data_IF_941774740671
#
_entry.id   IF_941774740671
#
_cell.length_a   1.000
_cell.length_b   1.000
_cell.length_c   1.000
_cell.angle_alpha   90.00
_cell.angle_beta   90.00
_cell.angle_gamma   90.00
#
_symmetry.space_group_name_H-M   'P 1'
#
loop_
_entity.id
_entity.type
_entity.pdbx_description
1 polymer ?
2 polymer ?
3 polymer ?
4 water ?
#
# COMPACT_ATOMS: atom_id res chain seq x y z
N UNK A 9 9.77 10.56 -24.36
CA UNK A 9 9.29 9.94 -23.07
C UNK A 9 7.82 10.38 -22.93
N UNK A 10 6.90 9.40 -22.75
CA UNK A 10 5.47 9.69 -22.67
C UNK A 10 5.02 10.58 -21.53
N UNK A 11 5.79 10.61 -20.47
CA UNK A 11 5.49 11.44 -19.30
C UNK A 11 5.83 12.90 -19.66
N UNK A 12 6.95 13.08 -20.34
CA UNK A 12 7.39 14.41 -20.77
C UNK A 12 6.38 14.94 -21.78
N UNK A 13 5.92 14.07 -22.66
CA UNK A 13 4.94 14.45 -23.65
C UNK A 13 3.65 14.84 -22.92
N UNK A 14 3.31 14.11 -21.85
CA UNK A 14 2.08 14.40 -21.09
C UNK A 14 2.15 15.78 -20.40
N UNK A 15 3.29 16.08 -19.78
CA UNK A 15 3.48 17.34 -19.08
C UNK A 15 3.31 18.49 -20.06
N UNK A 16 3.78 18.29 -21.29
CA UNK A 16 3.66 19.28 -22.35
C UNK A 16 2.21 19.55 -22.64
N UNK A 17 1.42 18.50 -22.80
CA UNK A 17 0.01 18.69 -23.07
C UNK A 17 -0.72 19.33 -21.88
N UNK A 18 -0.37 18.92 -20.67
CA UNK A 18 -1.03 19.48 -19.49
C UNK A 18 -0.68 20.98 -19.40
N UNK A 19 0.58 21.29 -19.70
CA UNK A 19 1.05 22.66 -19.66
C UNK A 19 0.23 23.56 -20.57
N UNK A 20 -0.37 23.00 -21.62
CA UNK A 20 -1.16 23.77 -22.53
C UNK A 20 -2.65 23.66 -22.26
N UNK A 21 -3.05 22.76 -21.36
CA UNK A 21 -4.47 22.58 -21.06
C UNK A 21 -5.05 23.67 -20.15
N UNK A 22 -6.35 23.91 -20.28
CA UNK A 22 -6.99 24.94 -19.48
C UNK A 22 -7.12 24.48 -18.04
N UNK A 23 -7.26 25.44 -17.13
CA UNK A 23 -7.37 25.13 -15.70
C UNK A 23 -8.71 24.65 -15.20
N UNK A 24 -9.73 24.65 -16.04
CA UNK A 24 -11.03 24.20 -15.56
C UNK A 24 -11.55 23.02 -16.37
N UNK A 25 -12.56 22.31 -15.85
CA UNK A 25 -13.11 21.15 -16.54
C UNK A 25 -13.55 21.44 -17.97
N UNK A 26 -13.40 20.44 -18.84
CA UNK A 26 -13.78 20.55 -20.23
C UNK A 26 -15.29 20.63 -20.36
N UNK A 27 -15.77 20.76 -21.57
CA UNK A 27 -17.21 20.82 -21.82
C UNK A 27 -17.80 19.43 -21.64
N UNK A 28 -17.03 18.41 -21.99
CA UNK A 28 -17.42 17.00 -21.85
C UNK A 28 -17.68 16.70 -20.37
N UNK A 29 -16.69 17.03 -19.54
CA UNK A 29 -16.81 16.81 -18.12
C UNK A 29 -18.04 17.50 -17.60
N UNK A 30 -18.15 18.79 -17.90
CA UNK A 30 -19.29 19.58 -17.46
C UNK A 30 -20.61 18.90 -17.83
N UNK A 31 -20.65 18.31 -19.04
CA UNK A 31 -21.85 17.61 -19.47
C UNK A 31 -22.18 16.50 -18.48
N UNK A 32 -21.17 15.73 -18.09
CA UNK A 32 -21.38 14.65 -17.12
C UNK A 32 -21.88 15.25 -15.81
N UNK A 33 -21.26 16.34 -15.37
CA UNK A 33 -21.64 17.03 -14.13
C UNK A 33 -23.13 17.39 -14.11
N UNK A 34 -23.63 17.82 -15.27
CA UNK A 34 -25.03 18.20 -15.44
C UNK A 34 -25.98 17.02 -15.46
N UNK A 35 -25.44 15.83 -15.76
CA UNK A 35 -26.22 14.58 -15.80
C UNK A 35 -26.31 13.93 -14.43
N UNK A 36 -25.70 14.57 -13.44
CA UNK A 36 -25.74 14.04 -12.09
C UNK A 36 -26.98 14.47 -11.38
N UNK A 37 -27.65 13.49 -10.79
CA UNK A 37 -28.85 13.74 -10.03
C UNK A 37 -28.52 14.89 -9.08
N UNK A 38 -27.33 14.86 -8.50
CA UNK A 38 -26.88 15.95 -7.65
C UNK A 38 -25.63 16.46 -8.40
N UNK A 39 -25.75 17.63 -9.03
CA UNK A 39 -24.68 18.25 -9.82
C UNK A 39 -23.45 18.56 -8.96
N UNK A 40 -22.34 17.87 -9.24
CA UNK A 40 -21.07 18.04 -8.50
C UNK A 40 -20.17 19.23 -8.88
N UNK A 41 -20.53 19.95 -9.94
CA UNK A 41 -19.72 21.07 -10.44
C UNK A 41 -19.15 22.02 -9.42
N UNK A 42 -20.00 22.61 -8.59
CA UNK A 42 -19.53 23.58 -7.61
C UNK A 42 -18.62 23.01 -6.50
N UNK A 43 -18.91 21.79 -6.04
CA UNK A 43 -18.09 21.18 -5.00
C UNK A 43 -16.78 20.75 -5.59
N UNK A 44 -16.80 20.29 -6.84
CA UNK A 44 -15.57 19.88 -7.53
C UNK A 44 -14.63 21.08 -7.69
N UNK A 45 -15.20 22.20 -8.14
CA UNK A 45 -14.45 23.44 -8.37
C UNK A 45 -13.94 24.01 -7.05
N UNK A 46 -14.81 24.00 -6.04
CA UNK A 46 -14.45 24.46 -4.72
C UNK A 46 -13.32 23.62 -4.13
N UNK A 47 -13.40 22.30 -4.27
CA UNK A 47 -12.34 21.41 -3.75
C UNK A 47 -11.02 21.76 -4.39
N UNK A 48 -11.04 21.89 -5.72
CA UNK A 48 -9.82 22.23 -6.46
C UNK A 48 -9.24 23.52 -5.88
N UNK A 49 -10.10 24.51 -5.66
CA UNK A 49 -9.63 25.74 -5.10
C UNK A 49 -9.10 25.63 -3.67
N UNK A 50 -9.80 24.92 -2.81
CA UNK A 50 -9.35 24.76 -1.42
C UNK A 50 -8.04 24.04 -1.34
N UNK A 51 -7.92 22.96 -2.11
CA UNK A 51 -6.69 22.18 -2.07
C UNK A 51 -5.52 22.96 -2.64
N UNK A 52 -5.80 23.81 -3.64
CA UNK A 52 -4.76 24.62 -4.26
C UNK A 52 -4.15 25.48 -3.20
N UNK A 53 -5.02 26.08 -2.38
CA UNK A 53 -4.55 26.92 -1.30
C UNK A 53 -3.68 26.14 -0.35
N UNK A 54 -4.14 24.95 0.05
CA UNK A 54 -3.35 24.13 0.98
C UNK A 54 -2.03 23.66 0.40
N UNK A 55 -2.10 23.13 -0.82
CA UNK A 55 -0.90 22.62 -1.48
C UNK A 55 0.20 23.66 -1.62
N UNK A 56 -0.14 24.85 -2.13
CA UNK A 56 0.84 25.93 -2.33
C UNK A 56 1.42 26.36 -0.99
N UNK A 57 0.58 26.54 0.03
CA UNK A 57 1.16 26.92 1.30
C UNK A 57 2.10 25.85 1.83
N UNK A 58 1.71 24.59 1.73
CA UNK A 58 2.56 23.48 2.21
C UNK A 58 3.83 23.31 1.38
N UNK A 59 3.71 23.44 0.06
CA UNK A 59 4.85 23.29 -0.84
C UNK A 59 5.88 24.39 -0.56
N UNK A 60 5.40 25.61 -0.29
CA UNK A 60 6.26 26.77 -0.02
C UNK A 60 7.00 26.60 1.30
N UNK A 61 6.30 26.11 2.32
CA UNK A 61 6.93 25.88 3.62
C UNK A 61 8.08 24.90 3.37
N UNK A 62 7.76 23.83 2.66
CA UNK A 62 8.73 22.82 2.39
C UNK A 62 9.93 23.38 1.67
N UNK A 63 9.71 23.89 0.46
CA UNK A 63 10.81 24.39 -0.36
C UNK A 63 11.28 25.80 -0.05
N UNK A 64 10.36 26.66 0.36
CA UNK A 64 10.73 28.03 0.70
C UNK A 64 10.16 29.08 -0.21
N UNK A 65 10.61 30.32 0.02
CA UNK A 65 10.23 31.52 -0.75
C UNK A 65 8.74 31.88 -0.67
N UNK A 66 8.30 32.28 0.53
CA UNK A 66 6.93 32.69 0.79
C UNK A 66 5.89 32.50 -0.30
N UNK A 67 5.41 31.25 -0.43
CA UNK A 67 4.38 30.81 -1.41
C UNK A 67 4.75 30.81 -2.93
N UNK A 68 5.76 29.98 -3.22
CA UNK A 68 6.32 29.76 -4.55
C UNK A 68 5.33 29.58 -5.72
N UNK A 69 5.73 30.07 -6.88
CA UNK A 69 4.92 29.95 -8.09
C UNK A 69 5.16 28.57 -8.67
N UNK A 70 6.32 27.97 -8.36
CA UNK A 70 6.63 26.61 -8.84
C UNK A 70 5.58 25.67 -8.26
N UNK A 71 5.26 25.90 -6.98
CA UNK A 71 4.25 25.11 -6.30
C UNK A 71 2.91 25.34 -6.96
N UNK A 72 2.58 26.59 -7.28
CA UNK A 72 1.30 26.92 -7.93
C UNK A 72 1.18 26.25 -9.31
N UNK A 73 2.30 26.21 -10.02
CA UNK A 73 2.42 25.62 -11.34
C UNK A 73 2.32 24.10 -11.25
N UNK A 74 3.03 23.49 -10.29
CA UNK A 74 2.92 22.05 -10.10
C UNK A 74 1.46 21.65 -9.84
N UNK A 75 0.77 22.42 -9.00
CA UNK A 75 -0.62 22.14 -8.66
C UNK A 75 -1.53 22.21 -9.89
N UNK A 76 -1.28 23.19 -10.76
CA UNK A 76 -2.10 23.30 -11.95
C UNK A 76 -1.93 22.09 -12.82
N UNK A 77 -0.70 21.65 -13.02
CA UNK A 77 -0.44 20.45 -13.84
C UNK A 77 -1.25 19.24 -13.24
N UNK A 78 -1.19 19.12 -11.92
CA UNK A 78 -1.92 18.08 -11.21
C UNK A 78 -3.41 18.17 -11.45
N UNK A 79 -4.02 19.33 -11.26
CA UNK A 79 -5.46 19.47 -11.50
C UNK A 79 -5.85 19.12 -12.93
N UNK A 80 -5.00 19.48 -13.89
CA UNK A 80 -5.26 19.19 -15.30
C UNK A 80 -5.20 17.68 -15.53
N UNK A 81 -4.20 17.05 -14.99
CA UNK A 81 -4.07 15.59 -15.10
C UNK A 81 -5.34 14.98 -14.47
N UNK A 82 -5.71 15.47 -13.29
CA UNK A 82 -6.91 15.01 -12.58
C UNK A 82 -8.15 15.10 -13.48
N UNK A 83 -8.39 16.22 -14.16
CA UNK A 83 -9.57 16.33 -15.04
C UNK A 83 -9.42 15.41 -16.24
N UNK A 84 -8.21 15.25 -16.76
CA UNK A 84 -7.99 14.36 -17.90
C UNK A 84 -8.35 12.90 -17.52
N UNK A 85 -7.78 12.43 -16.43
CA UNK A 85 -8.03 11.05 -16.00
C UNK A 85 -9.50 10.85 -15.65
N UNK A 86 -10.11 11.82 -14.98
CA UNK A 86 -11.52 11.74 -14.63
C UNK A 86 -12.33 11.52 -15.92
N UNK A 87 -12.02 12.34 -16.92
CA UNK A 87 -12.64 12.33 -18.24
C UNK A 87 -12.55 10.94 -18.88
N UNK A 88 -11.35 10.37 -18.97
CA UNK A 88 -11.19 9.03 -19.55
C UNK A 88 -11.94 7.92 -18.81
N UNK A 89 -11.93 7.96 -17.48
CA UNK A 89 -12.66 6.98 -16.65
C UNK A 89 -14.15 7.06 -16.94
N UNK A 90 -14.72 8.26 -16.85
CA UNK A 90 -16.14 8.48 -17.14
C UNK A 90 -16.48 8.06 -18.57
N UNK A 91 -15.58 8.33 -19.51
CA UNK A 91 -15.80 7.94 -20.91
C UNK A 91 -15.80 6.43 -21.12
N UNK A 92 -14.95 5.73 -20.37
CA UNK A 92 -14.85 4.29 -20.51
C UNK A 92 -16.02 3.59 -19.86
N UNK A 93 -16.85 4.35 -19.16
CA UNK A 93 -18.03 3.81 -18.51
C UNK A 93 -19.27 4.29 -19.26
N UNK A 101 -24.56 4.93 -12.04
CA UNK A 101 -24.57 5.97 -10.97
C UNK A 101 -23.33 6.86 -11.02
N UNK A 102 -23.29 7.78 -11.98
CA UNK A 102 -22.16 8.67 -12.05
C UNK A 102 -22.35 9.67 -10.94
N UNK A 103 -23.61 9.86 -10.53
CA UNK A 103 -23.92 10.78 -9.45
C UNK A 103 -23.20 10.32 -8.21
N UNK A 104 -23.25 9.01 -7.96
CA UNK A 104 -22.60 8.46 -6.78
C UNK A 104 -21.12 8.66 -6.91
N UNK A 105 -20.56 8.17 -8.01
CA UNK A 105 -19.13 8.29 -8.27
C UNK A 105 -18.64 9.74 -8.19
N UNK A 106 -19.20 10.57 -9.05
CA UNK A 106 -18.84 11.97 -9.13
C UNK A 106 -19.15 12.72 -7.88
N UNK A 107 -19.96 12.15 -6.99
CA UNK A 107 -20.25 12.85 -5.75
C UNK A 107 -19.48 12.28 -4.58
N UNK A 108 -18.65 11.28 -4.86
CA UNK A 108 -17.84 10.63 -3.83
C UNK A 108 -16.57 11.37 -3.47
N UNK A 109 -16.48 11.77 -2.20
CA UNK A 109 -15.31 12.48 -1.65
C UNK A 109 -13.99 11.73 -1.81
N UNK A 110 -14.03 10.42 -1.58
CA UNK A 110 -12.84 9.60 -1.68
C UNK A 110 -12.36 9.57 -3.13
N UNK A 111 -13.29 9.41 -4.07
CA UNK A 111 -12.96 9.36 -5.49
C UNK A 111 -12.13 10.59 -5.90
N UNK A 112 -12.72 11.76 -5.68
CA UNK A 112 -12.08 13.02 -6.03
C UNK A 112 -10.79 13.30 -5.34
N UNK A 113 -10.76 13.09 -4.04
CA UNK A 113 -9.54 13.39 -3.31
C UNK A 113 -8.41 12.44 -3.67
N UNK A 114 -8.75 11.17 -3.94
CA UNK A 114 -7.70 10.19 -4.28
C UNK A 114 -7.22 10.37 -5.73
N UNK A 115 -8.15 10.63 -6.63
CA UNK A 115 -7.80 10.83 -8.02
C UNK A 115 -6.87 12.07 -8.10
N UNK A 116 -7.27 13.14 -7.42
CA UNK A 116 -6.50 14.40 -7.37
C UNK A 116 -5.11 14.16 -6.78
N UNK A 117 -5.03 13.39 -5.68
CA UNK A 117 -3.75 13.10 -5.06
C UNK A 117 -2.86 12.27 -5.96
N UNK A 118 -3.48 11.34 -6.70
CA UNK A 118 -2.75 10.45 -7.60
C UNK A 118 -2.19 11.28 -8.78
N UNK A 119 -3.01 12.20 -9.29
CA UNK A 119 -2.59 13.11 -10.35
C UNK A 119 -1.39 13.92 -9.82
N UNK A 120 -1.53 14.44 -8.60
CA UNK A 120 -0.45 15.22 -7.96
C UNK A 120 0.80 14.41 -7.66
N UNK A 121 0.63 13.14 -7.31
CA UNK A 121 1.79 12.29 -7.06
C UNK A 121 2.58 12.09 -8.36
N UNK A 122 1.88 11.90 -9.46
CA UNK A 122 2.57 11.73 -10.73
C UNK A 122 3.41 12.99 -11.05
N UNK A 123 2.83 14.18 -10.87
CA UNK A 123 3.56 15.43 -11.14
C UNK A 123 4.75 15.60 -10.18
N UNK A 124 4.54 15.29 -8.89
CA UNK A 124 5.61 15.39 -7.91
C UNK A 124 6.74 14.43 -8.25
N UNK A 125 6.37 13.22 -8.67
CA UNK A 125 7.37 12.23 -9.00
C UNK A 125 8.14 12.60 -10.26
N UNK A 126 7.50 13.24 -11.23
CA UNK A 126 8.27 13.58 -12.42
C UNK A 126 9.24 14.74 -12.16
N UNK A 127 8.84 15.72 -11.35
CA UNK A 127 9.76 16.83 -11.05
C UNK A 127 10.40 16.73 -9.68
N UNK A 128 10.81 15.51 -9.35
CA UNK A 128 11.42 15.19 -8.06
C UNK A 128 12.93 15.48 -8.01
N UNK A 143 6.77 8.68 -0.66
CA UNK A 143 5.74 9.38 -1.47
C UNK A 143 4.59 9.74 -0.60
N UNK A 144 4.60 9.39 0.70
CA UNK A 144 3.33 9.83 1.28
C UNK A 144 3.14 11.30 1.54
N UNK A 145 4.14 12.14 1.25
CA UNK A 145 3.98 13.59 1.49
C UNK A 145 2.65 14.11 1.00
N UNK A 146 2.25 13.73 -0.21
CA UNK A 146 0.99 14.22 -0.75
C UNK A 146 -0.26 13.81 0.06
N UNK A 147 -0.18 12.70 0.78
CA UNK A 147 -1.33 12.24 1.57
C UNK A 147 -1.58 13.17 2.75
N UNK A 148 -0.49 13.61 3.37
CA UNK A 148 -0.53 14.51 4.51
C UNK A 148 -1.10 15.84 4.04
N UNK A 149 -0.61 16.28 2.89
CA UNK A 149 -1.03 17.54 2.31
C UNK A 149 -2.52 17.57 2.08
N UNK A 150 -3.08 16.51 1.50
CA UNK A 150 -4.51 16.48 1.26
C UNK A 150 -5.30 15.80 2.38
N UNK A 151 -4.66 15.50 3.51
CA UNK A 151 -5.35 14.84 4.64
C UNK A 151 -6.11 13.61 4.13
N UNK A 152 -5.38 12.75 3.42
CA UNK A 152 -5.94 11.56 2.82
C UNK A 152 -5.35 10.31 3.48
N UNK A 153 -6.23 9.40 3.90
CA UNK A 153 -5.79 8.16 4.51
C UNK A 153 -5.23 7.25 3.41
N UNK A 154 -4.08 6.62 3.65
CA UNK A 154 -3.47 5.72 2.68
C UNK A 154 -4.44 4.69 2.13
N UNK A 155 -5.26 4.06 2.97
CA UNK A 155 -6.20 3.06 2.49
C UNK A 155 -7.21 3.66 1.52
N UNK A 156 -7.61 4.90 1.75
CA UNK A 156 -8.59 5.52 0.87
C UNK A 156 -7.94 5.82 -0.49
N UNK A 157 -6.71 6.27 -0.44
CA UNK A 157 -5.98 6.60 -1.64
C UNK A 157 -5.77 5.36 -2.52
N UNK A 158 -5.25 4.28 -1.91
CA UNK A 158 -4.96 3.01 -2.57
C UNK A 158 -6.03 2.57 -3.57
N UNK A 159 -7.29 2.75 -3.21
CA UNK A 159 -8.41 2.32 -4.02
C UNK A 159 -8.45 2.79 -5.46
N UNK A 160 -7.81 3.92 -5.74
CA UNK A 160 -7.81 4.47 -7.10
C UNK A 160 -6.55 4.20 -7.93
N UNK A 161 -5.45 3.81 -7.28
CA UNK A 161 -4.21 3.60 -8.00
C UNK A 161 -4.30 2.75 -9.29
N UNK A 162 -4.75 1.50 -9.17
CA UNK A 162 -4.85 0.61 -10.33
C UNK A 162 -5.72 1.20 -11.46
N UNK A 163 -6.83 1.81 -11.09
CA UNK A 163 -7.74 2.44 -12.03
C UNK A 163 -7.08 3.61 -12.76
N UNK A 164 -6.36 4.44 -12.02
CA UNK A 164 -5.64 5.57 -12.58
C UNK A 164 -4.64 5.01 -13.60
N UNK A 165 -3.84 4.02 -13.20
CA UNK A 165 -2.86 3.39 -14.10
C UNK A 165 -3.52 2.90 -15.37
N UNK A 166 -4.69 2.29 -15.24
CA UNK A 166 -5.44 1.77 -16.38
C UNK A 166 -6.03 2.90 -17.23
N UNK A 167 -6.42 3.99 -16.60
CA UNK A 167 -7.02 5.09 -17.32
C UNK A 167 -6.02 6.05 -17.98
N UNK A 168 -4.75 6.00 -17.60
CA UNK A 168 -3.75 6.90 -18.16
C UNK A 168 -2.73 6.21 -19.06
N UNK A 169 -2.97 6.35 -20.35
CA UNK A 169 -2.09 5.77 -21.35
C UNK A 169 -0.70 6.33 -21.49
N UNK A 170 -0.46 7.53 -20.95
CA UNK A 170 0.85 8.20 -21.03
C UNK A 170 1.85 7.96 -19.93
N UNK A 171 1.58 6.98 -19.07
CA UNK A 171 2.54 6.66 -18.02
C UNK A 171 3.74 5.89 -18.58
N UNK A 172 4.93 6.20 -18.09
CA UNK A 172 6.11 5.48 -18.50
C UNK A 172 6.14 4.25 -17.60
N UNK A 173 6.98 3.29 -17.97
CA UNK A 173 7.16 2.07 -17.20
C UNK A 173 7.65 2.45 -15.80
N UNK A 174 8.55 3.44 -15.73
CA UNK A 174 9.11 3.91 -14.46
C UNK A 174 8.05 4.55 -13.57
N UNK A 175 7.09 5.25 -14.17
CA UNK A 175 6.03 5.88 -13.38
C UNK A 175 5.04 4.80 -12.89
N UNK A 176 4.76 3.81 -13.74
CA UNK A 176 3.86 2.72 -13.37
C UNK A 176 4.44 1.94 -12.18
N UNK A 177 5.75 1.67 -12.21
CA UNK A 177 6.43 0.98 -11.11
C UNK A 177 6.39 1.85 -9.87
N UNK A 178 6.55 3.17 -10.03
CA UNK A 178 6.49 4.07 -8.88
C UNK A 178 5.10 4.02 -8.25
N UNK A 179 4.05 4.07 -9.06
CA UNK A 179 2.67 4.02 -8.55
C UNK A 179 2.41 2.63 -7.95
N UNK A 180 2.92 1.59 -8.60
CA UNK A 180 2.77 0.23 -8.10
C UNK A 180 3.50 0.10 -6.78
N UNK A 181 4.67 0.72 -6.67
CA UNK A 181 5.42 0.73 -5.42
C UNK A 181 4.63 1.45 -4.32
N UNK A 182 3.98 2.58 -4.65
CA UNK A 182 3.16 3.32 -3.68
C UNK A 182 2.04 2.38 -3.18
N UNK A 183 1.42 1.65 -4.09
CA UNK A 183 0.34 0.73 -3.73
C UNK A 183 0.86 -0.35 -2.75
N UNK A 184 2.03 -0.90 -3.05
CA UNK A 184 2.63 -1.92 -2.22
C UNK A 184 2.99 -1.43 -0.85
N UNK A 185 3.43 -0.18 -0.77
CA UNK A 185 3.80 0.40 0.49
C UNK A 185 2.56 0.57 1.32
N UNK A 186 1.44 0.84 0.66
CA UNK A 186 0.18 1.00 1.39
C UNK A 186 -0.30 -0.39 1.86
N UNK A 187 -0.22 -1.39 0.97
CA UNK A 187 -0.63 -2.76 1.30
C UNK A 187 0.24 -3.37 2.39
N UNK A 188 1.53 -3.05 2.38
CA UNK A 188 2.47 -3.60 3.36
C UNK A 188 2.54 -2.90 4.75
N UNK A 189 2.20 -1.61 4.81
CA UNK A 189 2.25 -0.90 6.08
C UNK A 189 1.32 0.30 6.26
N UNK A 190 1.30 1.25 5.32
CA UNK A 190 0.45 2.45 5.50
C UNK A 190 -1.03 2.18 5.72
N UNK A 191 -1.58 1.15 5.07
CA UNK A 191 -2.99 0.84 5.27
C UNK A 191 -3.28 0.18 6.63
N UNK A 192 -2.20 -0.20 7.32
CA UNK A 192 -2.29 -0.88 8.61
C UNK A 192 -1.91 0.02 9.80
N UNK A 193 -1.73 1.31 9.53
CA UNK A 193 -1.36 2.27 10.59
C UNK A 193 -2.60 2.48 11.46
N UNK A 194 -2.41 2.79 12.74
CA UNK A 194 -3.56 3.02 13.60
C UNK A 194 -4.38 4.17 13.03
N UNK A 195 -5.69 4.02 13.14
CA UNK A 195 -6.67 4.98 12.67
C UNK A 195 -7.03 4.73 11.22
N UNK A 196 -6.43 3.72 10.61
CA UNK A 196 -6.75 3.42 9.23
C UNK A 196 -8.16 2.88 9.12
N UNK A 197 -8.91 3.31 8.08
CA UNK A 197 -10.29 2.82 7.89
C UNK A 197 -10.37 1.29 7.60
N UNK A 198 -9.20 0.67 7.42
CA UNK A 198 -9.09 -0.78 7.17
C UNK A 198 -9.63 -1.58 8.37
N UNK A 199 -9.16 -1.25 9.56
CA UNK A 199 -9.59 -1.98 10.75
C UNK A 199 -11.08 -1.92 10.99
N UNK A 200 -11.68 -0.77 10.69
CA UNK A 200 -13.11 -0.58 10.86
C UNK A 200 -13.80 -1.50 9.88
N UNK A 201 -13.21 -1.67 8.71
CA UNK A 201 -13.79 -2.54 7.67
C UNK A 201 -13.64 -4.04 7.97
N UNK A 202 -12.49 -4.41 8.53
CA UNK A 202 -12.27 -5.80 8.87
C UNK A 202 -13.31 -6.18 9.90
N UNK A 203 -13.35 -5.44 11.00
CA UNK A 203 -14.28 -5.73 12.08
C UNK A 203 -15.73 -5.97 11.67
N UNK A 204 -16.22 -5.14 10.76
CA UNK A 204 -17.60 -5.25 10.31
C UNK A 204 -17.85 -6.42 9.39
N UNK A 205 -16.83 -6.80 8.63
CA UNK A 205 -16.96 -7.92 7.72
C UNK A 205 -16.80 -9.23 8.49
N UNK A 206 -15.79 -9.24 9.35
CA UNK A 206 -15.42 -10.37 10.19
C UNK A 206 -16.11 -10.31 11.57
N UNK B 10 -16.23 -7.11 -0.49
CA UNK B 10 -15.69 -7.02 -1.87
C UNK B 10 -14.47 -6.12 -1.92
N UNK B 11 -14.60 -4.90 -1.42
CA UNK B 11 -13.46 -4.00 -1.39
C UNK B 11 -12.40 -4.69 -0.54
N UNK B 12 -12.80 -5.11 0.67
CA UNK B 12 -11.91 -5.80 1.59
C UNK B 12 -11.40 -7.11 1.01
N UNK B 13 -12.25 -7.81 0.27
CA UNK B 13 -11.83 -9.08 -0.31
C UNK B 13 -10.79 -8.84 -1.39
N UNK B 14 -10.96 -7.72 -2.12
CA UNK B 14 -10.06 -7.33 -3.19
C UNK B 14 -8.76 -6.96 -2.52
N UNK B 15 -8.87 -6.13 -1.47
CA UNK B 15 -7.70 -5.69 -0.74
C UNK B 15 -6.87 -6.90 -0.24
N UNK B 16 -7.55 -7.85 0.40
CA UNK B 16 -6.86 -9.02 0.90
C UNK B 16 -6.25 -9.83 -0.21
N UNK B 17 -6.96 -9.97 -1.34
CA UNK B 17 -6.37 -10.70 -2.45
C UNK B 17 -5.03 -10.10 -2.86
N UNK B 18 -4.97 -8.78 -2.96
CA UNK B 18 -3.75 -8.06 -3.33
C UNK B 18 -2.69 -8.29 -2.27
N UNK B 19 -3.08 -8.16 -1.00
CA UNK B 19 -2.12 -8.39 0.07
C UNK B 19 -1.57 -9.81 0.04
N UNK B 20 -2.44 -10.81 -0.13
CA UNK B 20 -1.97 -12.21 -0.16
C UNK B 20 -1.04 -12.45 -1.31
N UNK B 21 -1.35 -11.88 -2.48
CA UNK B 21 -0.49 -12.06 -3.65
C UNK B 21 0.91 -11.54 -3.39
N UNK B 22 0.98 -10.32 -2.82
CA UNK B 22 2.28 -9.69 -2.49
C UNK B 22 3.03 -10.55 -1.47
N UNK B 23 2.33 -10.87 -0.39
CA UNK B 23 2.89 -11.66 0.69
C UNK B 23 3.47 -13.00 0.19
N UNK B 24 2.69 -13.71 -0.63
CA UNK B 24 3.14 -14.99 -1.12
C UNK B 24 4.33 -14.87 -2.06
N UNK B 25 4.31 -13.86 -2.91
CA UNK B 25 5.42 -13.68 -3.83
C UNK B 25 6.70 -13.50 -3.09
N UNK B 26 6.66 -12.68 -2.04
CA UNK B 26 7.86 -12.43 -1.24
C UNK B 26 8.26 -13.71 -0.49
N UNK B 27 7.26 -14.44 0.01
CA UNK B 27 7.46 -15.71 0.74
C UNK B 27 8.22 -16.69 -0.16
N UNK B 28 7.66 -16.87 -1.36
CA UNK B 28 8.20 -17.79 -2.35
C UNK B 28 9.65 -17.50 -2.69
N UNK B 29 10.00 -16.21 -2.79
CA UNK B 29 11.38 -15.82 -3.08
C UNK B 29 12.34 -16.24 -1.96
N UNK B 30 11.98 -15.94 -0.72
CA UNK B 30 12.83 -16.32 0.41
C UNK B 30 12.95 -17.85 0.50
N UNK B 31 11.82 -18.56 0.35
CA UNK B 31 11.82 -20.01 0.45
C UNK B 31 12.61 -20.70 -0.64
N UNK B 32 12.44 -20.26 -1.88
CA UNK B 32 13.17 -20.89 -2.97
C UNK B 32 14.67 -20.73 -2.74
N UNK B 33 15.03 -19.68 -2.01
CA UNK B 33 16.42 -19.39 -1.72
C UNK B 33 16.98 -20.02 -0.43
N UNK B 34 16.19 -20.12 0.62
CA UNK B 34 16.68 -20.65 1.89
C UNK B 34 16.22 -22.08 2.23
N UNK B 35 15.10 -22.48 1.65
CA UNK B 35 14.50 -23.77 1.92
C UNK B 35 14.41 -24.56 0.64
N UNK B 36 15.49 -24.48 -0.12
CA UNK B 36 15.67 -25.14 -1.41
C UNK B 36 15.27 -26.61 -1.21
N UNK B 37 15.91 -27.22 -0.21
CA UNK B 37 15.60 -28.57 0.22
C UNK B 37 14.51 -28.22 1.26
N UNK B 38 13.57 -29.12 1.51
CA UNK B 38 12.44 -28.87 2.41
C UNK B 38 11.35 -28.07 1.70
N UNK B 39 11.01 -28.44 0.46
CA UNK B 39 9.98 -27.75 -0.34
C UNK B 39 8.54 -27.84 0.19
N UNK B 40 8.32 -28.71 1.17
CA UNK B 40 6.97 -28.89 1.71
C UNK B 40 6.60 -27.79 2.69
N UNK B 41 7.63 -27.15 3.22
CA UNK B 41 7.47 -26.09 4.20
C UNK B 41 6.79 -24.79 3.74
N UNK B 42 7.13 -24.32 2.55
CA UNK B 42 6.57 -23.06 2.03
C UNK B 42 5.07 -22.98 2.10
N UNK B 43 4.39 -24.08 1.73
CA UNK B 43 2.94 -24.13 1.73
C UNK B 43 2.43 -24.13 3.20
N UNK B 44 3.25 -24.65 4.11
CA UNK B 44 2.86 -24.66 5.52
C UNK B 44 3.07 -23.25 6.10
N UNK B 45 4.23 -22.69 5.82
CA UNK B 45 4.56 -21.31 6.24
C UNK B 45 3.46 -20.39 5.69
N UNK B 46 3.05 -20.62 4.43
CA UNK B 46 2.02 -19.81 3.80
C UNK B 46 0.74 -19.91 4.56
N UNK B 47 0.38 -21.13 4.97
CA UNK B 47 -0.85 -21.30 5.74
C UNK B 47 -0.84 -20.51 7.06
N UNK B 48 0.29 -20.50 7.75
CA UNK B 48 0.43 -19.77 9.01
C UNK B 48 0.33 -18.24 8.74
N UNK B 49 1.05 -17.79 7.71
CA UNK B 49 1.12 -16.37 7.29
C UNK B 49 -0.28 -15.87 6.96
N UNK B 50 -0.98 -16.60 6.10
CA UNK B 50 -2.35 -16.25 5.72
C UNK B 50 -3.30 -16.28 6.92
N UNK B 51 -3.15 -17.28 7.78
CA UNK B 51 -4.01 -17.37 8.98
C UNK B 51 -3.83 -16.09 9.86
N UNK B 52 -2.58 -15.65 9.98
CA UNK B 52 -2.24 -14.46 10.76
C UNK B 52 -2.90 -13.19 10.21
N UNK B 53 -2.87 -13.03 8.89
CA UNK B 53 -3.44 -11.86 8.24
C UNK B 53 -4.93 -11.83 8.33
N UNK B 54 -5.57 -12.99 8.19
CA UNK B 54 -7.01 -13.04 8.27
C UNK B 54 -7.53 -13.08 9.70
N UNK B 55 -6.91 -13.91 10.54
CA UNK B 55 -7.39 -14.08 11.91
C UNK B 55 -6.73 -13.35 13.05
N UNK B 56 -5.47 -12.97 12.89
CA UNK B 56 -4.72 -12.26 13.93
C UNK B 56 -4.23 -10.92 13.39
N UNK B 57 -5.06 -10.30 12.54
CA UNK B 57 -4.75 -9.03 11.88
C UNK B 57 -4.30 -7.85 12.76
N UNK B 58 -4.63 -7.86 14.06
CA UNK B 58 -4.21 -6.79 14.98
C UNK B 58 -2.70 -6.81 15.13
N UNK B 59 -2.08 -7.91 14.69
CA UNK B 59 -0.62 -8.02 14.76
C UNK B 59 -0.02 -7.12 13.65
N UNK B 60 -0.86 -6.76 12.66
CA UNK B 60 -0.45 -5.87 11.57
C UNK B 60 -0.50 -4.36 11.92
N UNK B 61 -1.26 -4.00 12.96
CA UNK B 61 -1.38 -2.61 13.34
C UNK B 61 -0.05 -1.96 13.64
N UNK B 62 0.26 -0.92 12.85
CA UNK B 62 1.52 -0.16 12.94
C UNK B 62 2.74 -1.03 12.67
N UNK B 63 2.51 -2.14 11.97
CA UNK B 63 3.60 -3.02 11.64
C UNK B 63 3.67 -3.23 10.12
N UNK B 64 4.59 -4.10 9.70
CA UNK B 64 4.85 -4.35 8.28
C UNK B 64 4.63 -5.80 7.96
N UNK B 65 3.95 -6.03 6.85
CA UNK B 65 3.66 -7.36 6.32
C UNK B 65 4.88 -8.29 6.34
N UNK B 66 6.06 -7.78 5.98
CA UNK B 66 7.25 -8.62 5.93
C UNK B 66 7.74 -9.07 7.27
N UNK B 67 7.24 -8.43 8.30
CA UNK B 67 7.63 -8.80 9.65
C UNK B 67 6.84 -10.07 10.01
N UNK B 68 5.57 -10.09 9.63
CA UNK B 68 4.74 -11.25 9.84
C UNK B 68 5.29 -12.39 8.98
N UNK B 69 5.72 -12.09 7.76
CA UNK B 69 6.28 -13.09 6.87
C UNK B 69 7.49 -13.81 7.43
N UNK B 70 8.44 -13.05 7.92
CA UNK B 70 9.69 -13.61 8.44
C UNK B 70 9.46 -14.42 9.71
N UNK B 71 8.54 -13.93 10.54
CA UNK B 71 8.19 -14.58 11.79
C UNK B 71 7.51 -15.94 11.49
N UNK B 72 6.66 -15.98 10.46
CA UNK B 72 5.98 -17.20 10.03
C UNK B 72 7.02 -18.24 9.54
N UNK B 73 8.01 -17.80 8.75
CA UNK B 73 9.03 -18.68 8.24
C UNK B 73 9.79 -19.28 9.41
N UNK B 74 10.26 -18.40 10.29
CA UNK B 74 11.04 -18.87 11.43
C UNK B 74 10.29 -19.87 12.34
N UNK B 75 9.03 -19.55 12.66
CA UNK B 75 8.18 -20.38 13.52
C UNK B 75 7.91 -21.78 12.97
N UNK B 76 7.56 -21.89 11.69
CA UNK B 76 7.33 -23.19 11.08
C UNK B 76 8.63 -24.01 11.10
N UNK B 77 9.73 -23.45 10.60
CA UNK B 77 11.00 -24.16 10.61
C UNK B 77 11.42 -24.56 12.03
N UNK B 78 10.90 -23.84 13.03
CA UNK B 78 11.17 -24.16 14.42
C UNK B 78 10.46 -25.48 14.79
N UNK B 79 9.14 -25.60 14.57
CA UNK B 79 8.44 -26.88 14.87
C UNK B 79 9.02 -28.03 14.04
N UNK B 80 9.26 -27.78 12.76
CA UNK B 80 9.80 -28.77 11.86
C UNK B 80 11.24 -29.10 12.12
N UNK B 81 11.80 -28.49 13.15
CA UNK B 81 13.20 -28.71 13.53
C UNK B 81 14.11 -28.73 12.33
N UNK B 82 13.97 -27.68 11.53
CA UNK B 82 14.78 -27.44 10.33
C UNK B 82 15.67 -26.32 10.79
N UNK B 83 16.98 -26.53 10.68
CA UNK B 83 17.97 -25.53 11.07
C UNK B 83 17.90 -24.29 10.16
N UNK B 84 17.28 -23.22 10.62
CA UNK B 84 17.18 -21.99 9.84
C UNK B 84 17.17 -20.79 10.77
N UNK B 85 18.33 -20.20 10.94
CA UNK B 85 18.48 -19.04 11.82
C UNK B 85 17.75 -17.79 11.31
N UNK B 86 17.22 -17.01 12.25
CA UNK B 86 16.52 -15.77 11.95
C UNK B 86 17.52 -14.82 11.24
N UNK B 87 18.78 -14.82 11.68
CA UNK B 87 19.81 -13.99 11.08
C UNK B 87 19.96 -14.29 9.58
N UNK B 88 19.87 -15.57 9.25
CA UNK B 88 19.99 -16.04 7.88
C UNK B 88 18.77 -15.55 7.07
N UNK B 89 17.62 -15.52 7.72
CA UNK B 89 16.38 -15.10 7.09
C UNK B 89 16.46 -13.63 6.76
N UNK B 90 16.84 -12.86 7.77
CA UNK B 90 16.99 -11.41 7.74
C UNK B 90 18.05 -10.95 6.71
N UNK B 91 19.12 -11.72 6.59
CA UNK B 91 20.18 -11.48 5.62
C UNK B 91 19.64 -11.74 4.21
N UNK B 92 18.83 -12.78 4.05
CA UNK B 92 18.25 -13.09 2.76
C UNK B 92 17.20 -12.04 2.43
N UNK B 93 16.45 -11.62 3.44
CA UNK B 93 15.41 -10.62 3.28
C UNK B 93 15.96 -9.33 2.65
N UNK B 94 17.16 -8.93 3.07
CA UNK B 94 17.80 -7.73 2.54
C UNK B 94 17.97 -7.72 1.01
N UNK B 95 18.03 -8.88 0.37
CA UNK B 95 18.17 -8.88 -1.07
C UNK B 95 16.89 -8.64 -1.85
N UNK B 96 15.76 -8.52 -1.16
CA UNK B 96 14.51 -8.26 -1.85
C UNK B 96 14.69 -6.81 -2.32
N UNK B 97 14.27 -6.48 -3.56
CA UNK B 97 14.41 -5.13 -4.13
C UNK B 97 14.00 -3.96 -3.23
N UNK B 98 12.81 -4.06 -2.66
CA UNK B 98 12.28 -3.03 -1.78
C UNK B 98 12.78 -3.11 -0.33
N UNK B 99 13.42 -4.23 0.04
CA UNK B 99 13.86 -4.47 1.42
C UNK B 99 14.75 -3.44 2.06
N UNK B 100 14.41 -3.10 3.29
CA UNK B 100 15.15 -2.11 4.07
C UNK B 100 15.42 -2.71 5.46
N UNK B 101 16.65 -2.64 5.94
CA UNK B 101 16.95 -3.27 7.23
C UNK B 101 16.20 -2.74 8.43
N UNK B 102 15.68 -1.52 8.35
CA UNK B 102 14.93 -0.97 9.47
C UNK B 102 13.72 -1.84 9.77
N UNK B 103 13.21 -2.51 8.73
CA UNK B 103 12.03 -3.36 8.85
C UNK B 103 12.25 -4.49 9.85
N UNK B 104 13.48 -4.97 9.99
CA UNK B 104 13.75 -6.03 10.95
C UNK B 104 14.51 -5.55 12.15
N UNK B 105 15.17 -4.40 12.02
CA UNK B 105 15.93 -3.87 13.13
C UNK B 105 15.08 -3.03 14.04
N UNK B 106 13.98 -2.50 13.49
CA UNK B 106 13.08 -1.62 14.26
C UNK B 106 11.64 -2.05 14.10
N UNK B 107 11.12 -2.74 15.11
CA UNK B 107 9.77 -3.26 15.06
C UNK B 107 9.02 -2.87 16.32
N UNK B 108 7.76 -2.50 16.16
CA UNK B 108 6.90 -2.11 17.28
C UNK B 108 6.68 -3.34 18.17
N UNK B 109 7.04 -3.21 19.44
CA UNK B 109 6.85 -4.29 20.38
C UNK B 109 5.56 -4.03 21.14
N UNK B 110 5.64 -3.33 22.26
CA UNK B 110 4.44 -3.08 23.06
C UNK B 110 3.63 -1.82 22.77
N UNK B 111 3.68 -0.80 23.63
CA UNK B 111 2.88 0.41 23.37
C UNK B 111 3.56 1.37 22.42
N UNK B 112 4.82 1.66 22.70
CA UNK B 112 5.61 2.55 21.86
C UNK B 112 7.07 2.18 22.04
N UNK B 113 7.30 0.91 22.39
CA UNK B 113 8.62 0.37 22.59
C UNK B 113 8.97 -0.27 21.25
N UNK B 114 10.22 -0.12 20.81
CA UNK B 114 10.66 -0.69 19.56
C UNK B 114 11.87 -1.55 19.80
N UNK B 115 12.00 -2.64 19.06
CA UNK B 115 13.15 -3.53 19.21
C UNK B 115 13.34 -4.35 17.91
N UNK B 116 14.26 -5.32 17.90
CA UNK B 116 14.48 -6.10 16.70
C UNK B 116 13.32 -7.03 16.43
N UNK B 117 13.31 -7.63 15.24
CA UNK B 117 12.24 -8.54 14.86
C UNK B 117 12.24 -9.81 15.74
N UNK B 118 13.42 -10.16 16.25
CA UNK B 118 13.54 -11.32 17.13
C UNK B 118 12.77 -11.02 18.41
N UNK B 119 12.80 -9.77 18.89
CA UNK B 119 12.08 -9.42 20.11
C UNK B 119 10.59 -9.45 19.82
N UNK B 120 10.20 -8.97 18.65
CA UNK B 120 8.80 -8.99 18.27
C UNK B 120 8.33 -10.47 18.17
N UNK B 121 9.16 -11.35 17.62
CA UNK B 121 8.84 -12.78 17.49
C UNK B 121 8.61 -13.45 18.87
N UNK B 122 9.66 -13.47 19.71
CA UNK B 122 9.59 -14.09 21.02
C UNK B 122 8.55 -13.53 21.94
N UNK B 123 8.42 -12.20 21.96
CA UNK B 123 7.48 -11.54 22.86
C UNK B 123 6.08 -11.25 22.41
N UNK B 124 5.83 -11.21 21.10
CA UNK B 124 4.47 -10.89 20.62
C UNK B 124 3.91 -11.96 19.67
N UNK B 125 4.54 -12.07 18.50
CA UNK B 125 4.10 -13.00 17.48
C UNK B 125 3.96 -14.43 17.98
N UNK B 126 5.06 -15.01 18.46
CA UNK B 126 5.06 -16.39 18.90
C UNK B 126 4.11 -16.68 20.08
N UNK B 127 3.92 -15.68 20.94
CA UNK B 127 3.00 -15.81 22.05
C UNK B 127 1.59 -15.99 21.51
N UNK B 128 1.26 -15.11 20.57
CA UNK B 128 -0.06 -15.07 19.93
C UNK B 128 -0.38 -16.29 19.03
N UNK B 129 0.63 -16.78 18.34
CA UNK B 129 0.42 -17.87 17.45
C UNK B 129 0.93 -19.24 17.88
N UNK B 130 1.50 -19.35 19.08
CA UNK B 130 2.03 -20.63 19.57
C UNK B 130 1.15 -21.89 19.29
N UNK B 131 -0.11 -21.87 19.71
CA UNK B 131 -0.98 -23.03 19.50
C UNK B 131 -1.20 -23.30 18.01
N UNK B 132 -1.35 -22.24 17.21
CA UNK B 132 -1.54 -22.42 15.79
C UNK B 132 -0.29 -23.03 15.17
N UNK B 133 0.88 -22.56 15.58
CA UNK B 133 2.16 -23.03 15.08
C UNK B 133 2.45 -24.48 15.50
N UNK B 134 2.14 -24.78 16.75
CA UNK B 134 2.38 -26.11 17.30
C UNK B 134 1.55 -27.20 16.59
N UNK B 135 0.43 -26.81 15.98
CA UNK B 135 -0.36 -27.80 15.31
C UNK B 135 0.43 -28.50 14.19
N UNK B 136 1.53 -27.87 13.78
CA UNK B 136 2.41 -28.40 12.74
C UNK B 136 3.44 -29.40 13.27
N UNK B 137 3.39 -29.69 14.57
CA UNK B 137 4.29 -30.65 15.20
C UNK B 137 3.79 -32.07 14.90
N UNK B 138 2.52 -32.16 14.54
CA UNK B 138 1.89 -33.45 14.24
C UNK B 138 2.29 -33.99 12.88
N UNK B 139 2.23 -35.32 12.79
CA UNK B 139 2.56 -36.04 11.58
C UNK B 139 1.36 -36.20 10.63
N UNK B 140 0.19 -35.70 11.03
CA UNK B 140 -0.98 -35.82 10.19
C UNK B 140 -0.87 -34.86 9.03
N UNK B 141 -1.65 -35.11 7.96
CA UNK B 141 -1.64 -34.24 6.77
C UNK B 141 -2.11 -32.84 7.15
N UNK B 142 -1.31 -31.82 6.84
CA UNK B 142 -1.79 -30.49 7.23
C UNK B 142 -2.89 -30.01 6.28
N UNK B 143 -3.87 -29.30 6.84
CA UNK B 143 -4.98 -28.71 6.06
C UNK B 143 -4.45 -27.31 5.63
N UNK B 144 -3.89 -27.24 4.43
CA UNK B 144 -3.26 -26.02 3.95
C UNK B 144 -4.13 -24.97 3.26
N UNK B 145 -3.69 -23.71 3.33
CA UNK B 145 -4.40 -22.60 2.72
C UNK B 145 -4.03 -22.60 1.23
N UNK B 146 -5.01 -22.34 0.34
CA UNK B 146 -4.75 -22.32 -1.11
C UNK B 146 -3.71 -21.27 -1.44
N UNK B 147 -2.77 -21.64 -2.30
CA UNK B 147 -1.75 -20.72 -2.72
C UNK B 147 -2.46 -19.60 -3.53
N UNK B 148 -2.23 -18.33 -3.16
CA UNK B 148 -2.89 -17.22 -3.87
C UNK B 148 -2.58 -17.06 -5.36
N UNK B 149 -3.64 -16.87 -6.13
CA UNK B 149 -3.61 -16.70 -7.58
C UNK B 149 -2.67 -15.60 -8.07
N UNK B 150 -1.77 -15.98 -8.98
CA UNK B 150 -0.74 -15.14 -9.62
C UNK B 150 0.43 -14.66 -8.73
N UNK C 1 11.69 -25.87 21.58
CA UNK C 1 10.46 -25.04 21.71
C UNK C 1 10.44 -24.04 20.55
N UNK C 2 9.63 -23.00 20.63
CA UNK C 2 9.59 -22.06 19.52
C UNK C 2 10.45 -20.81 19.74
N UNK C 3 11.06 -20.68 20.91
CA UNK C 3 11.87 -19.51 21.24
C UNK C 3 13.07 -19.34 20.36
N UNK C 4 13.41 -18.09 20.03
CA UNK C 4 14.58 -17.82 19.20
C UNK C 4 15.68 -17.33 20.12
N UNK C 5 16.82 -18.02 20.08
CA UNK C 5 17.95 -17.63 20.91
C UNK C 5 18.98 -16.98 20.01
N UNK C 6 18.61 -15.82 19.51
CA UNK C 6 19.46 -15.04 18.62
C UNK C 6 19.39 -13.57 18.99
N UNK C 7 20.44 -12.84 18.62
CA UNK C 7 20.53 -11.43 18.88
C UNK C 7 20.88 -10.88 17.51
N UNK C 8 20.08 -9.92 17.05
CA UNK C 8 20.30 -9.36 15.73
C UNK C 8 21.58 -8.59 15.50
N UNK C 9 22.51 -9.39 14.98
CA UNK C 9 23.87 -9.07 14.60
C UNK C 9 24.42 -10.44 14.12
#
# INVERSE_FOLDING_TARGET
HTPVRTVMNTIQQLMMILNSASDQPSENLISYFNNCTVNPKESILKRVKDIGYIFKEKFAKAVGQGCVEIGSQRYKLGVRLYYRVMESMLKSEEERLSIQNFSKLLNDNIFHMSLLACALEVVMATYSRSTSQNLDSGTDLSFPWILNVLNLKAFDFYKVIESFIKAEGNLTREMIKHLERCEHRIMESLAWLSDSPLFDLIKQSKDREGPTDHLESA
FQTQKPLKSTSLSLFYKKVYRLAYLRLNTLCERLLSEHPELEHIIWTLFQHTLQNEYELMRDRHLDQIMMCSMYGICKVKNIDLKFKIIVTAYKDLPHAVQETFKRVLIKEEEYDSIIVFYNSVFMQRLKTNILQYASTRPPTLSPIPHIPR
DLYCYEQLN
#
